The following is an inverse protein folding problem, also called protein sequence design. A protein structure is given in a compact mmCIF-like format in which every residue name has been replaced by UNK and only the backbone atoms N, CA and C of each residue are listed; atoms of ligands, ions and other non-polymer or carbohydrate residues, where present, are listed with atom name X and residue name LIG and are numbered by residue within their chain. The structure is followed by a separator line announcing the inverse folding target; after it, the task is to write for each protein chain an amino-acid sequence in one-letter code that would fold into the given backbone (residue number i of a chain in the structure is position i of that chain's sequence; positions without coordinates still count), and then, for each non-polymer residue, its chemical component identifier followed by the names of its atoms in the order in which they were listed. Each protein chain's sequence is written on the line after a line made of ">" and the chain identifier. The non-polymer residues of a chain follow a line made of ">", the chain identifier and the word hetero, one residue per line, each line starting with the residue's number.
data_IF_915295061055
#
_entry.id   IF_915295061055
#
_cell.length_a   1.000
_cell.length_b   1.000
_cell.length_c   1.000
_cell.angle_alpha   90.00
_cell.angle_beta   90.00
_cell.angle_gamma   90.00
#
_symmetry.space_group_name_H-M   'P 1'
#
loop_
_entity.id
_entity.type
_entity.pdbx_description
1 polymer ?
#
# COMPACT_ATOMS: atom_id res chain seq x y z
N UNK A 1 -16.68 -27.25 2.75
CA UNK A 1 -16.18 -26.81 4.32
C UNK A 1 -15.16 -25.87 4.08
N UNK A 2 -15.43 -24.34 4.49
CA UNK A 2 -14.69 -23.27 4.52
C UNK A 2 -13.31 -23.55 4.60
N UNK A 3 -13.01 -22.65 3.64
CA UNK A 3 -11.36 -22.37 3.55
C UNK A 3 -11.30 -20.95 4.49
N UNK A 4 -10.56 -21.22 5.46
CA UNK A 4 -10.54 -19.84 6.75
C UNK A 4 -8.70 -18.84 6.20
N UNK A 5 -8.85 -18.20 6.06
CA UNK A 5 -7.60 -17.57 5.86
C UNK A 5 -6.42 -17.08 6.56
N UNK A 6 -5.20 -17.65 6.50
CA UNK A 6 -4.05 -17.43 6.99
C UNK A 6 -3.93 -15.64 6.96
N UNK A 7 -3.41 -15.08 7.72
CA UNK A 7 -2.94 -13.74 8.15
C UNK A 7 -1.42 -13.52 7.93
N UNK A 8 -1.16 -14.05 6.60
CA UNK A 8 0.55 -12.95 5.97
C UNK A 8 -0.16 -12.74 5.21
N UNK A 9 0.84 -11.28 5.16
CA UNK A 9 0.57 -10.55 3.03
C UNK A 9 0.29 -11.85 2.35
N UNK A 10 -0.15 -12.97 1.86
CA UNK A 10 -0.38 -13.75 1.06
C UNK A 10 -0.83 -13.67 -0.17
N UNK A 11 -1.06 -14.57 -1.05
CA UNK A 11 -1.99 -13.93 -2.53
C UNK A 11 -3.53 -13.67 -2.36
N UNK A 12 -3.60 -12.61 -2.90
CA UNK A 12 -4.29 -11.67 -3.16
C UNK A 12 -5.31 -12.43 -4.22
N UNK A 13 -6.77 -12.38 -4.52
CA UNK A 13 -7.46 -12.83 -5.12
C UNK A 13 -7.63 -11.33 -6.31
N UNK A 14 -6.94 -11.50 -7.55
CA UNK A 14 -6.58 -10.40 -8.40
C UNK A 14 -7.78 -11.29 -10.00
N UNK A 15 -8.15 -10.25 -10.49
CA UNK A 15 -8.59 -10.43 -11.74
C UNK A 15 -7.91 -10.75 -13.20
N UNK A 16 -7.10 -11.94 -14.18
CA UNK A 16 -6.35 -11.38 -15.19
C UNK A 16 -7.15 -12.16 -16.04
N UNK A 17 -7.68 -11.70 -17.46
CA UNK A 17 -8.52 -11.93 -18.66
C UNK A 17 -9.90 -12.75 -17.99
N UNK A 18 -10.40 -11.92 -17.33
CA UNK A 18 -11.73 -12.33 -16.55
C UNK A 18 -11.57 -13.51 -15.81
N UNK A 19 -10.47 -14.38 -15.34
CA UNK A 19 -10.46 -15.41 -14.09
C UNK A 19 -9.93 -14.94 -12.95
N UNK A 20 -10.51 -15.49 -12.24
CA UNK A 20 -9.84 -15.13 -11.04
C UNK A 20 -8.12 -15.77 -10.18
N UNK A 21 -7.13 -15.26 -10.22
CA UNK A 21 -6.00 -16.22 -9.46
C UNK A 21 -5.24 -15.79 -8.46
N UNK A 22 -5.55 -16.14 -8.07
CA UNK A 22 -4.32 -15.96 -6.47
C UNK A 22 -2.91 -15.00 -6.34
N UNK A 23 -2.33 -14.69 -6.45
CA UNK A 23 -0.86 -13.91 -6.48
C UNK A 23 -0.61 -12.74 -5.62
N UNK A 24 0.50 -12.49 -5.31
CA UNK A 24 1.14 -11.74 -4.29
C UNK A 24 0.88 -10.54 -4.86
N UNK A 25 0.94 -9.61 -4.39
CA UNK A 25 1.20 -7.76 -4.71
C UNK A 25 1.88 -8.05 -5.82
N UNK A 26 3.34 -8.23 -5.28
CA UNK A 26 4.84 -8.34 -6.11
C UNK A 26 4.43 -9.17 -7.33
N UNK A 27 3.70 -9.97 -7.61
CA UNK A 27 3.81 -10.90 -8.75
C UNK A 27 2.50 -10.24 -9.52
N UNK A 28 1.63 -9.95 -9.01
CA UNK A 28 0.55 -9.04 -9.69
C UNK A 28 1.44 -7.32 -10.45
N UNK A 29 2.08 -6.82 -9.88
CA UNK A 29 3.09 -5.64 -10.15
C UNK A 29 3.90 -6.51 -11.29
N UNK A 30 4.60 -7.58 -11.21
CA UNK A 30 5.41 -7.83 -12.34
C UNK A 30 4.80 -8.20 -13.39
N UNK A 31 3.28 -9.06 -13.45
CA UNK A 31 2.93 -9.46 -14.66
C UNK A 31 1.75 -7.92 -14.95
N UNK A 32 1.71 -7.26 -14.71
CA UNK A 32 1.13 -5.73 -14.98
C UNK A 32 -0.37 -5.87 -14.90
N UNK A 33 -0.58 -6.61 -13.57
CA UNK A 33 -1.84 -6.65 -13.73
C UNK A 33 -2.99 -5.37 -13.64
N UNK A 34 -3.63 -5.30 -14.45
CA UNK A 34 -4.76 -4.11 -14.27
C UNK A 34 -5.37 -3.48 -13.38
N UNK A 35 -5.27 -2.36 -12.85
CA UNK A 35 -5.56 -1.72 -11.46
C UNK A 35 -7.62 -1.47 -11.93
N UNK A 36 -8.09 -1.74 -10.37
CA UNK A 36 -9.51 -1.90 -10.73
C UNK A 36 -10.08 -0.23 -10.14
N UNK A 37 -9.65 -0.18 -9.39
CA UNK A 37 -9.44 1.24 -8.73
C UNK A 37 -9.28 2.59 -8.98
N UNK A 38 -7.76 2.47 -8.24
CA UNK A 38 -6.98 3.20 -8.84
C UNK A 38 -6.54 3.83 -10.04
N UNK A 39 -6.33 5.17 -10.51
CA UNK A 39 -5.96 5.67 -11.92
C UNK A 39 -4.60 5.28 -11.84
N UNK A 40 -4.15 5.51 -13.33
CA UNK A 40 -2.48 5.08 -13.23
C UNK A 40 -1.61 6.55 -12.96
N UNK A 41 -2.21 7.72 -12.55
CA UNK A 41 -1.54 8.61 -12.20
C UNK A 41 -1.46 8.49 -11.01
N UNK A 42 -2.60 7.95 -10.01
CA UNK A 42 -3.07 7.60 -8.57
C UNK A 42 -1.94 6.58 -8.05
N UNK A 43 -1.90 5.47 -9.23
CA UNK A 43 -0.53 4.53 -8.84
C UNK A 43 0.49 5.05 -8.67
N UNK A 44 1.04 5.43 -9.98
CA UNK A 44 2.78 6.11 -9.99
C UNK A 44 3.10 6.80 -9.00
N UNK A 45 1.81 7.65 -8.01
CA UNK A 45 2.07 8.88 -6.91
C UNK A 45 2.27 7.43 -5.65
N UNK A 46 1.65 6.46 -5.65
CA UNK A 46 1.82 5.73 -4.63
C UNK A 46 2.87 4.87 -4.26
N UNK A 47 3.33 4.62 -6.33
CA UNK A 47 4.78 3.91 -5.46
C UNK A 47 5.74 4.62 -5.38
N UNK A 48 6.05 5.75 -6.02
CA UNK A 48 6.70 7.06 -5.47
C UNK A 48 6.67 7.29 -4.14
N UNK A 49 5.69 7.41 -3.85
CA UNK A 49 5.44 7.73 -2.10
C UNK A 49 5.87 6.79 -1.36
N UNK A 50 5.22 4.98 -1.48
CA UNK A 50 5.34 4.38 -0.79
C UNK A 50 7.14 3.78 -1.20
N UNK A 51 7.52 3.69 -2.08
CA UNK A 51 9.36 3.68 -1.97
C UNK A 51 10.36 4.72 -1.15
N UNK A 52 9.36 5.79 -1.08
CA UNK A 52 10.12 6.84 -0.57
C UNK A 52 10.03 6.92 0.77
N UNK A 53 8.31 6.54 1.27
CA UNK A 53 8.37 5.82 3.01
C UNK A 53 9.02 4.94 2.91
N UNK A 54 8.98 3.69 2.56
CA UNK A 54 9.65 2.28 2.81
C UNK A 54 10.45 1.85 1.58
N UNK A 55 11.80 1.76 1.61
CA UNK A 55 12.50 1.59 0.45
C UNK A 55 12.03 -0.26 -0.05
N UNK A 56 12.11 -0.60 -1.32
CA UNK A 56 11.29 -1.55 -2.11
C UNK A 56 9.59 -1.99 -2.00
N UNK A 57 9.07 -0.70 -1.34
CA UNK A 57 7.74 -0.92 -1.71
C UNK A 57 6.76 -0.73 -2.79
N UNK A 58 7.62 -0.07 -3.81
CA UNK A 58 7.53 -0.03 -5.00
C UNK A 58 7.70 -1.36 -5.57
N UNK A 59 9.02 -1.77 -5.78
CA UNK A 59 8.88 -3.62 -6.14
C UNK A 59 7.93 -4.54 -5.50
N UNK A 60 7.96 -4.47 -4.28
CA UNK A 60 6.87 -5.16 -3.65
C UNK A 60 5.32 -4.62 -4.34
N UNK A 61 5.09 -4.02 -5.03
CA UNK A 61 3.81 -3.94 -5.46
C UNK A 61 2.54 -3.14 -4.52
N UNK A 62 2.97 -2.35 -3.77
CA UNK A 62 2.38 -1.38 -2.83
C UNK A 62 0.75 -0.82 -3.67
N UNK A 63 1.25 -0.46 -4.77
CA UNK A 63 -0.21 0.15 -5.96
C UNK A 63 -1.03 -1.00 -6.08
N UNK A 64 -0.81 -2.23 -6.31
CA UNK A 64 -1.35 -3.16 -6.33
C UNK A 64 -2.09 -3.41 -5.30
N UNK A 65 -1.29 -4.00 -3.83
CA UNK A 65 -1.92 -4.11 -2.93
C UNK A 65 -3.29 -3.07 -2.33
N UNK A 66 -3.18 -1.92 -2.52
CA UNK A 66 -3.68 -1.08 -2.24
C UNK A 66 -5.23 -0.83 -3.22
N UNK A 67 -5.17 -1.19 -4.18
CA UNK A 67 -5.91 -0.99 -5.46
C UNK A 67 -6.98 -2.53 -5.17
N UNK A 68 -6.24 -3.85 -5.16
CA UNK A 68 -7.08 -4.75 -4.86
C UNK A 68 -7.39 -4.67 -3.00
N UNK A 69 -7.20 -3.79 -2.41
CA UNK A 69 -7.96 -3.74 -0.99
C UNK A 69 -9.10 -2.71 -1.00
N UNK A 70 -8.83 -1.68 -1.83
CA UNK A 70 -10.22 -1.00 -2.31
C UNK A 70 -11.13 -1.35 -3.06
N UNK A 71 -10.98 -2.65 -3.81
CA UNK A 71 -11.93 -3.28 -4.41
C UNK A 71 -12.84 -4.58 -3.63
N UNK A 72 -12.45 -5.28 -2.25
CA UNK A 72 -13.12 -5.60 -1.74
C UNK A 72 -14.28 -4.88 -0.90
N UNK A 73 -15.24 -6.04 -0.30
CA UNK A 73 -15.71 -5.24 0.80
C UNK A 73 -14.71 -4.71 1.99
N UNK A 74 -15.31 -3.03 2.54
CA UNK A 74 -14.63 -2.92 3.58
C UNK A 74 -14.32 -3.17 5.17
N UNK A 75 -15.28 -4.26 5.15
CA UNK A 75 -14.98 -5.72 6.50
C UNK A 75 -13.64 -6.22 6.38
N UNK A 76 -13.69 -6.52 4.93
CA UNK A 76 -12.40 -7.27 4.98
C UNK A 76 -11.37 -6.92 4.33
N UNK A 77 -11.53 -5.78 4.24
CA UNK A 77 -9.95 -4.87 3.86
C UNK A 77 -8.80 -4.68 4.57
N UNK A 78 -7.42 -5.12 4.35
CA UNK A 78 -6.57 -5.03 5.37
C UNK A 78 -5.84 -3.66 5.24
N UNK A 79 -5.99 -2.22 4.96
CA UNK A 79 -5.60 -1.10 4.93
C UNK A 79 -5.50 -0.66 6.22
N UNK A 80 -4.46 0.41 6.91
CA UNK A 80 -4.22 0.81 7.75
C UNK A 80 -5.37 2.00 7.80
N UNK A 81 -6.06 2.10 7.36
CA UNK A 81 -7.16 3.20 7.02
C UNK A 81 -8.21 2.76 7.86
N UNK A 82 -8.53 0.94 7.63
CA UNK A 82 -9.71 0.21 8.54
C UNK A 82 -9.02 0.59 9.82
N UNK A 83 -7.64 -0.10 10.36
CA UNK A 83 -7.53 -0.11 11.68
C UNK A 83 -7.79 1.30 12.71
N UNK A 84 -7.48 2.29 11.50
CA UNK A 84 -7.57 3.94 12.21
C UNK A 84 -8.59 4.19 11.99
N UNK A 85 -9.74 3.33 11.98
CA UNK A 85 -11.19 3.58 11.86
C UNK A 85 -11.58 4.90 10.96
N UNK A 86 -10.81 5.06 9.32
CA UNK A 86 -11.31 5.71 8.39
C UNK A 86 -12.67 5.56 7.97
N UNK A 87 -13.31 6.21 7.93
CA UNK A 87 -14.90 6.10 7.71
C UNK A 87 -15.03 5.53 6.02
N UNK A 88 -15.67 4.25 5.61
CA UNK A 88 -16.13 3.77 4.59
C UNK A 88 -16.33 4.40 3.56
N UNK A 89 -16.44 4.52 2.50
CA UNK A 89 -15.52 3.97 1.58
C UNK A 89 -14.67 4.27 1.29
N UNK A 90 -13.17 3.56 1.94
CA UNK A 90 -11.81 4.04 2.01
C UNK A 90 -11.07 4.40 0.65
N UNK A 91 -11.65 4.63 -0.10
CA UNK A 91 -11.24 5.03 -1.63
C UNK A 91 -11.69 6.20 -1.95
N UNK A 92 -12.56 7.18 -0.85
CA UNK A 92 -12.74 8.72 -0.75
C UNK A 92 -11.62 8.97 -0.22
N UNK A 93 -11.26 8.69 1.10
CA UNK A 93 -9.65 8.92 1.49
C UNK A 93 -8.49 8.53 0.45
N UNK A 94 -8.62 7.42 -0.12
CA UNK A 94 -7.28 7.70 -0.64
C UNK A 94 -7.62 8.45 -1.88
N UNK A 95 -8.32 8.93 -2.76
CA UNK A 95 -8.73 9.80 -3.62
C UNK A 95 -8.29 11.68 -3.11
N UNK A 96 -9.02 11.62 -1.85
CA UNK A 96 -8.29 12.75 -1.76
C UNK A 96 -6.84 13.31 -0.74
N UNK A 97 -6.19 12.32 -0.20
CA UNK A 97 -4.81 11.99 -0.29
C UNK A 97 -3.80 12.04 -1.39
N UNK A 98 -4.13 11.52 -2.42
CA UNK A 98 -3.76 11.47 -3.29
C UNK A 98 -3.45 12.63 -4.25
N UNK A 99 -5.12 13.46 -4.11
CA UNK A 99 -5.27 14.36 -4.60
C UNK A 99 -4.56 15.69 -3.79
N UNK A 100 -4.10 15.64 -3.04
CA UNK A 100 -3.51 16.97 -1.67
C UNK A 100 -1.99 16.44 -2.16
N UNK A 101 -1.55 15.34 -2.30
CA UNK A 101 -0.06 15.20 -2.62
C UNK A 101 0.26 15.89 -3.32
N UNK A 102 -0.45 15.62 -4.75
CA UNK A 102 -0.17 15.81 -6.41
C UNK A 102 -0.01 17.52 -6.38
N UNK A 103 -1.55 18.04 -5.53
CA UNK A 103 -1.51 19.41 -5.91
C UNK A 103 -0.63 20.32 -5.04
N UNK A 104 0.02 19.90 -3.67
CA UNK A 104 1.03 20.10 -3.06
C UNK A 104 2.43 19.76 -3.84
N UNK A 105 2.99 18.94 -4.50
CA UNK A 105 3.96 18.48 -5.07
C UNK A 105 4.45 19.25 -6.36
N UNK A 106 2.96 19.08 -7.12
CA UNK A 106 3.01 20.04 -8.61
C UNK A 106 3.29 18.37 -9.32
N UNK A 107 3.07 17.53 -8.54
CA UNK A 107 3.60 15.67 -9.05
C UNK A 107 4.48 15.18 -8.56
N UNK A 108 4.45 14.22 -7.46
CA UNK A 108 5.01 13.89 -6.61
C UNK A 108 6.09 12.68 -7.29
N UNK A 109 5.72 11.90 -8.35
CA UNK A 109 6.28 11.19 -8.88
C UNK A 109 7.40 11.58 -9.84
N UNK A 110 7.05 12.93 -10.58
CA UNK A 110 8.11 13.61 -11.42
C UNK A 110 9.51 14.19 -10.54
N UNK A 111 9.45 14.56 -9.25
CA UNK A 111 10.27 15.09 -8.76
C UNK A 111 11.35 13.85 -8.39
N UNK A 112 12.98 14.73 -7.93
CA UNK A 112 13.96 13.98 -7.55
C UNK A 112 13.76 13.34 -6.46
N UNK A 113 14.68 12.44 -5.93
CA UNK A 113 14.21 11.63 -4.45
C UNK A 113 14.93 12.68 -3.66
N UNK A 114 15.47 13.64 -3.64
CA UNK A 114 15.41 14.25 -2.37
C UNK A 114 14.09 15.13 -2.21
N UNK A 115 13.96 15.49 -3.05
CA UNK A 115 12.49 16.46 -2.95
C UNK A 115 11.15 15.78 -2.68
N UNK A 116 11.56 14.51 -3.08
CA UNK A 116 10.23 13.70 -2.40
C UNK A 116 10.95 13.85 -0.80
N UNK A 117 11.67 12.80 -0.64
CA UNK A 117 12.04 12.95 0.84
C UNK A 117 11.56 14.28 1.86
N UNK A 118 11.98 15.30 1.13
CA UNK A 118 11.55 16.72 1.89
C UNK A 118 9.83 16.76 2.17
N UNK A 119 9.44 16.96 0.83
CA UNK A 119 7.82 16.68 1.01
C UNK A 119 7.68 16.00 1.91
N UNK A 120 7.90 14.71 2.14
CA UNK A 120 7.57 13.53 2.70
C UNK A 120 7.83 14.52 4.25
N UNK A 121 9.26 14.62 4.64
CA UNK A 121 9.17 15.09 5.90
C UNK A 121 8.49 16.25 6.35
N UNK A 122 8.21 17.20 5.62
CA UNK A 122 7.14 18.19 5.75
C UNK A 122 6.05 17.68 6.03
N UNK A 123 5.49 16.30 4.85
CA UNK A 123 4.10 16.12 5.11
C UNK A 123 3.82 15.51 6.51
N UNK A 124 5.16 14.29 6.94
CA UNK A 124 4.28 13.86 8.32
C UNK A 124 4.36 15.08 9.50
N UNK A 125 5.06 16.24 9.36
CA UNK A 125 5.01 17.20 10.35
C UNK A 125 3.58 17.91 10.20
N UNK A 126 2.48 17.62 9.14
CA UNK A 126 1.14 18.81 8.82
C UNK A 126 2.01 20.50 8.24
N UNK A 127 3.40 20.76 8.23
CA UNK A 127 3.87 21.30 7.44
C UNK A 127 3.98 21.79 6.03
N UNK A 128 3.23 21.10 4.71
CA UNK A 128 3.02 20.85 3.44
C UNK A 128 2.55 22.43 3.32
N UNK A 129 3.06 23.31 2.67
CA UNK A 129 2.12 24.39 2.50
C UNK A 129 1.01 24.31 1.66
N UNK A 130 0.24 24.87 1.44
CA UNK A 130 -1.28 24.86 0.76
C UNK A 130 -2.13 23.33 0.74
N UNK A 131 -1.87 22.67 1.81
CA UNK A 131 -2.33 21.67 1.98
C UNK A 131 -3.73 21.48 2.27
N UNK A 132 -4.23 20.43 1.07
CA UNK A 132 -5.92 20.57 0.96
C UNK A 132 -6.14 18.94 0.91
N UNK A 133 -6.68 18.55 1.93
CA UNK A 133 -6.96 16.92 1.93
C UNK A 133 -6.83 16.21 3.10
N UNK A 134 -6.86 15.45 4.00
CA UNK A 134 -6.84 14.82 4.91
C UNK A 134 -5.15 15.38 5.35
N UNK A 135 -5.32 15.10 6.99
CA UNK A 135 -4.42 15.46 7.54
C UNK A 135 -2.65 15.18 6.98
N UNK A 136 -1.81 15.84 6.62
CA UNK A 136 -0.48 15.20 6.05
C UNK A 136 0.04 14.19 6.66
N UNK A 137 0.32 14.30 8.29
CA UNK A 137 0.99 13.53 9.21
C UNK A 137 0.38 12.29 9.45
N UNK A 138 -1.47 12.02 9.30
CA UNK A 138 -2.21 10.96 8.81
C UNK A 138 -2.20 10.28 7.83
N UNK A 139 -1.83 11.03 6.70
CA UNK A 139 -1.69 10.54 5.23
C UNK A 139 -0.74 9.82 5.05
N UNK A 140 0.60 10.31 6.32
CA UNK A 140 1.72 9.48 6.33
C UNK A 140 2.18 8.30 6.66
N UNK A 141 1.37 8.58 8.37
CA UNK A 141 1.18 7.17 8.90
C UNK A 141 0.36 5.87 8.38
N UNK A 142 -0.91 6.34 7.29
CA UNK A 142 -1.62 5.23 6.49
C UNK A 142 -0.95 4.37 5.74
N UNK A 143 -0.22 5.35 4.47
CA UNK A 143 0.09 5.03 4.08
C UNK A 143 1.74 4.23 3.91
N UNK A 144 2.56 4.95 5.24
CA UNK A 144 3.34 4.09 5.68
C UNK A 144 3.06 2.82 6.07
N UNK A 145 2.13 2.73 7.25
CA UNK A 145 2.27 1.20 7.49
C UNK A 145 1.43 0.65 6.80
N UNK A 146 0.85 0.54 5.41
CA UNK A 146 0.40 0.07 4.20
C UNK A 146 1.91 -0.42 3.73
N UNK A 147 2.46 0.52 3.45
CA UNK A 147 3.82 0.22 3.03
C UNK A 147 4.83 -1.20 3.64
N UNK A 148 4.64 -0.53 4.97
CA UNK A 148 5.41 -1.59 5.75
C UNK A 148 4.80 -3.09 6.20
N UNK A 149 3.53 -3.08 5.87
CA UNK A 149 3.27 -4.60 5.85
C UNK A 149 3.12 -4.92 4.64
N UNK A 150 3.16 -4.47 3.10
CA UNK A 150 3.44 -4.85 1.85
C UNK A 150 4.95 -5.59 1.81
N UNK A 151 6.01 -4.47 2.47
CA UNK A 151 7.46 -5.23 2.13
C UNK A 151 7.37 -6.38 3.30
N UNK A 152 7.58 -5.90 4.28
CA UNK A 152 7.70 -6.28 5.91
C UNK A 152 6.80 -7.83 6.07
N UNK A 153 5.76 -7.42 5.89
CA UNK A 153 4.23 -7.97 6.13
C UNK A 153 4.60 -10.03 5.78
N UNK A 154 5.59 -9.96 5.20
CA UNK A 154 5.95 -11.50 4.64
C UNK A 154 6.74 -12.06 4.91
N UNK A 155 6.89 -13.39 4.56
CA UNK A 155 8.39 -14.10 5.00
C UNK A 155 9.58 -13.55 4.54
N UNK A 156 9.76 -13.34 3.08
CA UNK A 156 10.68 -13.03 2.07
C UNK A 156 10.71 -11.52 2.65
N UNK A 157 9.93 -10.75 3.09
CA UNK A 157 10.23 -9.14 3.85
C UNK A 157 11.18 -9.28 5.27
N UNK A 158 10.70 -10.60 6.09
CA UNK A 158 11.30 -10.82 7.34
C UNK A 158 12.85 -11.15 7.09
N UNK A 159 13.35 -11.98 6.25
CA UNK A 159 13.98 -12.73 5.78
C UNK A 159 15.11 -11.33 5.78
N UNK A 160 14.81 -10.82 4.71
CA UNK A 160 15.39 -9.01 4.49
C UNK A 160 15.98 -8.29 5.73
N UNK A 161 15.32 -8.32 6.83
CA UNK A 161 15.77 -7.85 8.07
C UNK A 161 17.01 -8.67 9.12
N UNK A 162 17.32 -9.51 8.29
CA UNK A 162 18.34 -10.60 9.16
C UNK A 162 17.71 -11.29 10.57
N UNK A 163 16.33 -10.77 10.36
CA UNK A 163 15.58 -11.08 11.95
C UNK A 163 15.07 -12.98 11.49
N UNK A 164 15.54 -13.69 12.76
CA UNK A 164 15.00 -15.06 12.43
C UNK A 164 13.30 -14.54 12.30
N UNK A 165 12.61 -15.13 11.65
CA UNK A 165 10.97 -15.19 11.40
C UNK A 165 10.89 -16.19 12.66
N UNK A 166 10.22 -15.91 14.06
CA UNK A 166 10.28 -16.66 15.48
C UNK A 166 8.49 -16.85 14.90
N UNK A 167 8.05 -17.33 14.20
CA UNK A 167 6.93 -18.05 14.75
C UNK A 167 6.58 -18.56 16.43
N UNK A 168 5.53 -18.19 17.31
CA UNK A 168 5.22 -18.64 18.44
C UNK A 168 4.80 -19.79 18.14
N UNK A 169 3.78 -19.50 16.96
CA UNK A 169 3.02 -21.21 16.40
C UNK A 169 3.59 -21.53 14.94
N UNK A 170 4.19 -22.19 14.76
CA UNK A 170 4.67 -22.37 12.95
C UNK A 170 3.80 -23.26 12.82
N UNK A 171 2.58 -22.91 11.25
CA UNK A 171 2.32 -24.02 10.86
C UNK A 171 2.24 -25.16 10.81
N UNK A 172 2.10 -26.21 11.42
CA UNK A 172 2.47 -27.77 11.38
C UNK A 172 2.37 -28.22 9.79
N UNK A 173 1.82 -27.28 9.14
CA UNK A 173 2.16 -27.75 7.72
C UNK A 173 2.30 -26.62 6.63
N UNK A 174 3.28 -26.69 5.76
CA UNK A 174 3.02 -25.76 4.41
C UNK A 174 1.90 -26.10 3.82
N UNK A 175 0.96 -25.12 3.14
CA UNK A 175 0.07 -25.48 2.14
C UNK A 175 0.01 -24.42 1.37
#
# INVERSE_FOLDING_TARGET
>A
MNKRREFILGALAFTVGGAQVMLTPREARAQSVALRTLKADEAETIEALGETLVPGARAAGIAHFIDQQLSVPPEEALLEARILNVRPPFVNFYHAALGAIERASGGFAKRSAPEQRDFVNLMRQNKVEGWQGPPGGFVYLVLRSDAVDVVYGTLEGYATLGIPYMAHIAPLRRW
#
